data_IF_647923074044
#
_entry.id   IF_647923074044
#
_cell.length_a   1.000
_cell.length_b   1.000
_cell.length_c   1.000
_cell.angle_alpha   90.00
_cell.angle_beta   90.00
_cell.angle_gamma   90.00
#
_symmetry.space_group_name_H-M   'P 1'
#
loop_
_entity.id
_entity.type
_entity.pdbx_description
1 polymer ?
#
# COMPACT_ATOMS: atom_id res chain seq x y z
N UNK A 1 -14.55 0.15 -41.08
CA UNK A 1 -15.11 0.49 -40.44
C UNK A 1 -15.33 -0.54 -39.48
N UNK A 2 -15.53 -1.70 -39.49
CA UNK A 2 -15.08 -3.16 -38.84
C UNK A 2 -14.01 -2.70 -37.52
N UNK A 3 -13.17 -2.86 -38.19
CA UNK A 3 -11.41 -2.82 -37.39
C UNK A 3 -11.48 -1.53 -36.38
N UNK A 4 -12.13 -0.26 -37.21
CA UNK A 4 -12.00 0.56 -36.17
C UNK A 4 -13.24 0.81 -35.00
N UNK A 5 -14.40 0.51 -35.38
CA UNK A 5 -15.39 0.11 -34.21
C UNK A 5 -14.76 -1.09 -33.19
N UNK A 6 -14.40 -2.36 -33.67
CA UNK A 6 -13.68 -3.61 -32.45
C UNK A 6 -12.03 -2.68 -31.95
N UNK A 7 -11.54 -1.92 -32.57
CA UNK A 7 -10.60 -1.20 -31.62
C UNK A 7 -10.74 -0.31 -31.08
N UNK A 8 -11.76 0.55 -30.83
CA UNK A 8 -12.17 1.71 -30.22
C UNK A 8 -13.06 0.85 -28.67
N UNK A 9 -13.95 -0.15 -28.97
CA UNK A 9 -14.39 -1.14 -28.06
C UNK A 9 -13.32 -2.15 -27.22
N UNK A 10 -12.24 -2.80 -27.71
CA UNK A 10 -11.36 -2.88 -26.59
C UNK A 10 -10.31 -2.14 -26.19
N UNK A 11 -10.10 -0.62 -27.03
CA UNK A 11 -9.75 0.65 -25.69
C UNK A 11 -10.46 0.65 -24.66
N UNK A 12 -11.47 0.85 -25.16
CA UNK A 12 -12.82 1.56 -24.35
C UNK A 12 -12.72 0.32 -22.82
N UNK A 13 -12.91 -0.83 -23.30
CA UNK A 13 -12.75 -1.98 -22.00
C UNK A 13 -11.69 -2.26 -21.39
N UNK A 14 -10.64 -1.93 -22.05
CA UNK A 14 -9.06 -2.28 -21.41
C UNK A 14 -8.84 -0.79 -20.32
N UNK A 15 -9.75 0.09 -20.56
CA UNK A 15 -9.37 1.58 -20.07
C UNK A 15 -10.70 1.22 -18.85
N UNK A 16 -11.51 0.96 -18.70
CA UNK A 16 -12.29 0.85 -17.92
C UNK A 16 -11.90 -0.08 -16.68
N UNK A 17 -11.64 -1.09 -17.09
CA UNK A 17 -10.91 -2.23 -16.17
C UNK A 17 -10.37 -1.79 -15.14
N UNK A 18 -8.71 -0.84 -16.27
CA UNK A 18 -7.75 -0.22 -15.46
C UNK A 18 -8.52 0.66 -14.65
N UNK A 19 -9.21 1.54 -15.08
CA UNK A 19 -9.94 2.98 -14.31
C UNK A 19 -10.02 2.41 -13.22
N UNK A 20 -11.08 0.98 -13.27
CA UNK A 20 -11.62 0.40 -12.26
C UNK A 20 -11.07 0.03 -11.20
N UNK A 21 -9.84 -1.14 -11.64
CA UNK A 21 -8.75 -1.67 -10.57
C UNK A 21 -8.00 -0.61 -9.78
N UNK A 22 -7.41 0.04 -10.49
CA UNK A 22 -6.89 1.44 -9.75
C UNK A 22 -7.77 1.71 -8.70
N UNK A 23 -9.20 2.50 -8.86
CA UNK A 23 -10.01 2.97 -7.74
C UNK A 23 -9.79 2.12 -6.58
N UNK A 24 -9.73 0.59 -7.00
CA UNK A 24 -10.33 -0.59 -6.06
C UNK A 24 -9.25 -0.42 -4.92
N UNK A 25 -8.10 -1.01 -5.82
CA UNK A 25 -6.46 -0.81 -5.55
C UNK A 25 -6.30 0.52 -4.34
N UNK A 26 -6.26 1.29 -4.45
CA UNK A 26 -6.20 2.57 -3.72
C UNK A 26 -6.97 2.68 -2.60
N UNK A 27 -8.10 2.35 -3.05
CA UNK A 27 -9.11 1.95 -1.80
C UNK A 27 -8.51 0.86 -0.69
N UNK A 28 -8.26 -0.33 -1.39
CA UNK A 28 -7.73 -1.49 -0.54
C UNK A 28 -6.25 -0.84 0.24
N UNK A 29 -5.39 0.56 -0.52
CA UNK A 29 -4.63 0.76 0.52
C UNK A 29 -4.34 1.46 1.37
N UNK A 30 -5.71 2.33 1.38
CA UNK A 30 -6.37 3.23 2.67
C UNK A 30 -6.38 2.53 3.16
N UNK A 31 -7.18 0.88 3.84
CA UNK A 31 -8.28 0.59 4.36
C UNK A 31 -9.55 1.54 4.27
N UNK A 32 -10.09 1.71 3.04
CA UNK A 32 -11.43 2.63 3.23
C UNK A 32 -12.34 1.12 2.76
N UNK A 33 -13.56 1.81 2.59
CA UNK A 33 -14.44 0.56 2.67
C UNK A 33 -14.32 0.09 0.79
N UNK A 34 -14.23 -0.68 0.95
CA UNK A 34 -13.60 -1.63 -0.26
C UNK A 34 -14.83 -1.84 -1.10
N UNK A 35 -16.45 -1.78 -0.66
CA UNK A 35 -17.53 -2.28 -1.39
C UNK A 35 -17.73 -0.94 -1.74
N UNK A 36 -17.70 0.21 -1.08
CA UNK A 36 -17.86 1.65 -1.74
C UNK A 36 -17.20 2.08 -2.79
N UNK A 37 -16.12 1.56 -3.39
CA UNK A 37 -14.87 1.64 -4.03
C UNK A 37 -15.43 1.09 -5.48
N UNK A 38 -15.66 -0.54 -5.00
CA UNK A 38 -16.15 -1.10 -5.77
C UNK A 38 -17.20 -0.40 -6.80
N UNK A 39 -18.62 -0.09 -6.10
CA UNK A 39 -19.91 0.10 -6.57
C UNK A 39 -19.75 1.71 -7.32
N UNK A 40 -18.61 2.52 -6.56
CA UNK A 40 -18.28 3.68 -7.27
C UNK A 40 -17.51 3.48 -8.68
N UNK A 41 -16.42 2.30 -8.48
CA UNK A 41 -15.58 2.02 -9.81
C UNK A 41 -16.65 1.86 -10.95
N UNK A 42 -17.69 0.66 -10.83
CA UNK A 42 -18.60 0.21 -11.50
C UNK A 42 -19.11 0.43 -11.86
N UNK A 43 -19.65 2.03 -11.21
CA UNK A 43 -20.79 2.90 -11.57
C UNK A 43 -20.31 3.86 -13.04
N UNK A 44 -18.72 4.22 -12.39
CA UNK A 44 -17.93 4.84 -13.53
C UNK A 44 -18.10 4.47 -14.98
N UNK A 45 -17.48 3.22 -14.79
CA UNK A 45 -17.24 1.97 -15.53
C UNK A 45 -18.72 2.01 -16.62
N UNK A 46 -20.27 1.79 -15.62
CA UNK A 46 -21.24 2.05 -16.64
C UNK A 46 -21.04 3.14 -17.56
N UNK A 47 -21.04 4.17 -16.75
CA UNK A 47 -21.32 5.68 -17.66
C UNK A 47 -20.54 5.86 -18.61
N UNK A 48 -18.70 5.32 -18.82
CA UNK A 48 -17.95 5.32 -19.75
C UNK A 48 -18.49 4.37 -20.81
N UNK A 49 -19.33 3.54 -20.06
CA UNK A 49 -19.48 2.25 -21.49
C UNK A 49 -20.89 3.12 -22.18
N UNK A 50 -21.90 3.45 -21.50
CA UNK A 50 -23.41 4.09 -21.87
C UNK A 50 -22.56 5.38 -22.80
N UNK A 51 -21.72 6.61 -22.34
CA UNK A 51 -21.66 7.64 -23.09
C UNK A 51 -20.47 7.08 -24.62
N UNK A 52 -19.60 5.77 -24.69
CA UNK A 52 -19.36 5.51 -25.68
C UNK A 52 -20.06 4.88 -26.87
N UNK A 53 -21.28 4.19 -25.96
CA UNK A 53 -22.30 3.23 -26.96
C UNK A 53 -23.49 4.50 -27.37
N UNK A 54 -23.66 5.46 -26.54
CA UNK A 54 -24.41 6.54 -27.34
C UNK A 54 -24.35 6.82 -28.72
N UNK A 55 -23.44 6.45 -29.31
CA UNK A 55 -22.75 6.61 -30.50
C UNK A 55 -23.20 8.17 -31.19
N UNK A 56 -22.91 9.12 -30.55
CA UNK A 56 -23.38 10.31 -30.44
C UNK A 56 -22.53 10.82 -32.25
N UNK A 57 -20.99 10.35 -32.42
CA UNK A 57 -20.67 10.77 -33.23
C UNK A 57 -19.94 9.36 -34.19
N UNK A 58 -19.88 9.66 -35.54
CA UNK A 58 -18.98 8.58 -36.56
C UNK A 58 -18.00 7.53 -36.09
N UNK A 59 -17.91 5.99 -36.23
CA UNK A 59 -16.80 5.45 -35.19
C UNK A 59 -15.29 6.28 -35.14
N UNK A 60 -15.08 6.50 -36.28
CA UNK A 60 -13.94 7.14 -36.14
C UNK A 60 -13.53 8.33 -35.67
N UNK A 61 -14.49 9.24 -35.43
CA UNK A 61 -14.11 10.45 -34.44
C UNK A 61 -14.25 9.88 -33.34
N UNK A 62 -15.41 8.56 -32.59
CA UNK A 62 -14.81 8.44 -31.02
C UNK A 62 -14.21 7.41 -30.54
N UNK A 63 -13.40 6.74 -32.00
CA UNK A 63 -12.05 6.30 -31.71
C UNK A 63 -11.33 7.19 -31.63
N UNK A 64 -11.03 8.26 -32.53
CA UNK A 64 -9.42 9.51 -32.16
C UNK A 64 -9.88 9.61 -30.80
N UNK A 65 -11.03 10.25 -30.02
CA UNK A 65 -11.46 10.92 -29.20
C UNK A 65 -11.10 9.84 -27.92
N UNK A 66 -11.23 8.38 -27.68
CA UNK A 66 -10.99 7.41 -26.93
C UNK A 66 -9.31 7.35 -27.25
N UNK A 67 -8.66 7.35 -28.24
CA UNK A 67 -7.20 7.29 -28.38
C UNK A 67 -6.93 8.48 -27.50
N UNK A 68 -7.29 9.49 -27.70
CA UNK A 68 -6.47 11.00 -26.28
C UNK A 68 -6.52 10.76 -25.43
N UNK A 69 -8.05 10.46 -25.14
CA UNK A 69 -8.56 11.31 -23.64
C UNK A 69 -7.98 10.11 -22.61
N UNK A 70 -8.57 9.00 -23.21
CA UNK A 70 -7.92 7.38 -22.25
C UNK A 70 -6.42 7.28 -21.63
N UNK A 71 -5.57 7.93 -22.91
CA UNK A 71 -4.09 7.88 -21.93
C UNK A 71 -3.87 8.89 -21.37
N UNK A 72 -4.13 10.09 -21.15
CA UNK A 72 -4.52 11.26 -20.62
C UNK A 72 -5.09 11.15 -19.17
N UNK A 73 -5.78 10.36 -18.95
CA UNK A 73 -6.68 9.98 -17.91
C UNK A 73 -5.70 8.64 -17.19
N UNK A 74 -4.81 7.87 -17.56
CA UNK A 74 -4.39 6.93 -17.39
C UNK A 74 -2.68 7.17 -16.73
N UNK A 75 -2.29 8.45 -16.99
CA UNK A 75 -1.03 9.76 -17.11
C UNK A 75 -1.33 10.06 -15.87
N UNK A 76 -2.48 11.04 -15.43
CA UNK A 76 -3.02 11.46 -14.12
C UNK A 76 -3.05 10.19 -13.22
N UNK A 77 -3.86 9.15 -13.25
CA UNK A 77 -4.06 7.58 -12.47
C UNK A 77 -3.00 7.39 -12.48
N UNK A 78 -1.65 7.38 -13.58
CA UNK A 78 -0.32 6.79 -13.22
C UNK A 78 0.08 7.80 -11.97
N UNK A 79 0.75 8.95 -11.90
CA UNK A 79 0.96 9.93 -11.62
C UNK A 79 0.42 10.25 -10.30
N UNK A 80 -0.38 10.07 -9.84
CA UNK A 80 -1.10 9.84 -8.28
C UNK A 80 -0.64 8.01 -7.65
N UNK A 81 -0.57 6.97 -8.60
CA UNK A 81 -0.34 5.82 -7.99
C UNK A 81 1.46 6.08 -7.34
N UNK A 82 2.08 6.49 -8.63
CA UNK A 82 3.69 7.05 -8.37
C UNK A 82 3.60 7.71 -7.26
N UNK A 83 3.18 8.58 -7.48
CA UNK A 83 3.17 9.65 -5.81
C UNK A 83 2.59 8.83 -4.57
N UNK A 84 2.12 7.59 -4.46
CA UNK A 84 1.58 7.14 -3.28
C UNK A 84 2.73 6.19 -2.81
N UNK A 85 3.57 5.61 -4.14
CA UNK A 85 4.92 4.80 -4.18
C UNK A 85 5.57 5.24 -3.61
N UNK A 86 6.13 6.50 -3.73
CA UNK A 86 7.27 7.74 -3.60
C UNK A 86 7.22 7.51 -2.27
N UNK A 87 6.23 8.05 -2.11
CA UNK A 87 5.83 8.60 -0.33
C UNK A 87 6.03 6.86 0.47
N UNK A 88 5.60 5.73 -0.06
CA UNK A 88 5.94 5.16 0.65
C UNK A 88 7.23 4.24 1.09
N UNK A 89 7.72 4.23 -0.25
CA UNK A 89 9.36 3.63 -0.59
C UNK A 89 10.39 5.07 0.14
N UNK A 90 9.95 6.41 0.07
CA UNK A 90 11.30 7.00 0.30
C UNK A 90 11.33 7.61 1.76
N UNK A 91 9.67 8.20 2.11
CA UNK A 91 9.52 9.05 3.02
C UNK A 91 9.48 7.79 4.22
N UNK A 92 8.46 6.56 4.22
CA UNK A 92 8.20 5.86 4.86
C UNK A 92 9.46 5.28 5.73
N UNK A 93 10.07 4.39 4.39
CA UNK A 93 11.21 3.73 4.87
C UNK A 93 12.87 4.82 5.86
N UNK A 94 12.87 6.41 5.49
CA UNK A 94 13.68 6.91 6.07
C UNK A 94 13.14 6.55 7.52
N UNK A 95 11.95 7.36 7.04
CA UNK A 95 11.46 7.59 8.78
C UNK A 95 11.31 6.16 10.17
N UNK A 96 10.89 4.54 9.31
CA UNK A 96 11.47 3.67 9.74
C UNK A 96 13.26 3.25 9.92
N UNK A 97 14.20 3.42 8.93
CA UNK A 97 15.48 3.34 9.13
C UNK A 97 15.56 4.53 10.34
N UNK A 98 14.83 5.55 10.34
CA UNK A 98 15.43 6.52 11.58
C UNK A 98 14.71 6.42 13.19
N UNK A 99 13.66 5.64 13.04
CA UNK A 99 13.13 5.17 14.45
C UNK A 99 14.19 3.81 14.88
N UNK A 100 14.06 2.94 14.24
CA UNK A 100 15.14 2.08 14.20
C UNK A 100 16.43 2.22 14.96
N UNK A 101 16.78 3.02 14.41
CA UNK A 101 18.18 3.62 14.51
C UNK A 101 18.36 4.09 16.49
N UNK A 102 17.10 4.65 16.15
CA UNK A 102 16.80 5.66 17.86
C UNK A 102 16.46 4.34 18.54
N UNK A 103 16.11 3.52 18.48
CA UNK A 103 15.53 2.78 18.97
C UNK A 103 16.65 1.65 19.83
N UNK A 104 17.63 1.10 18.93
CA UNK A 104 19.19 0.44 19.01
C UNK A 104 20.09 1.75 19.56
N UNK A 105 19.51 2.74 19.64
CA UNK A 105 20.83 3.65 20.34
C UNK A 105 20.22 3.78 21.77
N UNK A 106 18.80 3.38 22.40
CA UNK A 106 18.67 3.37 23.43
C UNK A 106 17.38 5.01 23.57
N UNK A 107 17.87 5.57 22.52
CA UNK A 107 17.09 7.10 22.68
C UNK A 107 15.48 7.23 21.88
N UNK A 108 14.81 5.61 21.47
CA UNK A 108 13.24 5.84 21.82
C UNK A 108 12.43 6.87 22.04
N UNK A 109 12.63 7.44 23.88
CA UNK A 109 11.76 8.29 24.36
C UNK A 109 12.07 9.39 24.06
N UNK A 110 12.97 9.98 23.15
CA UNK A 110 13.34 11.02 22.23
C UNK A 110 12.56 11.47 20.89
N UNK A 111 12.13 10.42 20.76
CA UNK A 111 11.25 10.24 19.48
C UNK A 111 9.89 10.67 19.47
N UNK A 112 9.17 11.06 18.76
CA UNK A 112 7.55 11.05 19.16
C UNK A 112 6.64 10.13 19.14
N UNK A 113 7.16 8.97 18.99
CA UNK A 113 6.55 7.53 18.98
C UNK A 113 7.12 7.07 20.49
N UNK A 114 8.08 7.13 20.85
CA UNK A 114 8.43 6.69 22.11
C UNK A 114 7.75 7.36 23.57
N UNK A 115 8.03 8.64 23.32
CA UNK A 115 6.76 10.17 24.12
C UNK A 115 5.72 9.73 23.93
N UNK A 116 5.16 9.02 22.34
CA UNK A 116 3.55 8.41 22.95
C UNK A 116 3.50 7.13 23.87
N UNK A 117 4.24 6.23 22.89
CA UNK A 117 4.78 4.96 23.68
C UNK A 117 4.38 5.53 25.31
N UNK A 118 5.40 6.10 26.28
CA UNK A 118 5.54 6.42 27.46
C UNK A 118 4.14 6.98 28.02
N UNK A 119 3.64 7.48 27.28
CA UNK A 119 2.10 8.29 27.70
C UNK A 119 0.76 7.68 28.02
N UNK A 120 1.13 6.13 26.89
CA UNK A 120 0.08 5.00 27.44
C UNK A 120 0.49 3.95 27.66
N UNK A 121 1.91 4.24 28.39
CA UNK A 121 2.27 2.77 28.95
C UNK A 121 1.91 2.48 30.65
N UNK A 122 0.99 3.09 31.50
CA UNK A 122 0.32 3.01 32.58
C UNK A 122 -1.30 2.15 31.81
N UNK A 123 -1.85 2.26 31.07
CA UNK A 123 -2.96 1.34 30.70
C UNK A 123 -2.27 0.27 30.14
N UNK A 124 -1.24 -0.49 30.43
CA UNK A 124 -0.84 -1.92 29.83
C UNK A 124 0.05 -2.35 31.15
N UNK A 125 0.18 -3.65 31.07
CA UNK A 125 1.45 -4.60 32.62
C UNK A 125 2.63 -3.81 31.36
N UNK A 126 3.89 -3.80 32.43
CA UNK A 126 5.16 -3.92 32.11
C UNK A 126 5.61 -4.83 31.08
N UNK A 127 5.03 -6.58 30.64
CA UNK A 127 5.24 -7.46 30.12
C UNK A 127 4.38 -6.96 28.58
N UNK A 128 3.30 -6.28 28.56
CA UNK A 128 2.76 -6.12 27.19
C UNK A 128 3.50 -5.11 26.87
N UNK A 129 4.24 -4.12 27.27
CA UNK A 129 4.85 -2.74 27.08
C UNK A 129 6.29 -3.42 26.50
N UNK A 130 6.58 -4.21 27.19
CA UNK A 130 7.77 -5.00 26.80
C UNK A 130 7.49 -5.42 25.51
N UNK A 131 6.33 -6.41 25.13
CA UNK A 131 5.90 -7.22 23.68
C UNK A 131 5.87 -6.52 22.43
N UNK A 132 5.32 -5.04 23.33
CA UNK A 132 5.16 -3.57 22.19
C UNK A 132 6.64 -3.58 21.62
N UNK A 133 7.55 -2.96 22.42
CA UNK A 133 8.66 -2.31 21.97
C UNK A 133 9.11 -3.76 21.05
N UNK A 134 9.12 -4.94 21.20
CA UNK A 134 9.70 -5.85 20.56
C UNK A 134 8.79 -6.03 19.57
N UNK A 135 7.78 -5.98 19.07
CA UNK A 135 7.23 -6.08 18.37
C UNK A 135 7.33 -5.19 17.81
N UNK A 136 7.26 -3.76 17.57
CA UNK A 136 8.13 -2.69 16.63
C UNK A 136 9.30 -2.92 16.24
N UNK A 137 10.30 -3.15 16.87
CA UNK A 137 11.54 -3.52 16.46
C UNK A 137 11.52 -4.53 15.28
N UNK A 138 11.37 -5.65 16.02
CA UNK A 138 10.69 -6.59 14.57
C UNK A 138 10.11 -6.06 13.48
N UNK A 139 9.24 -5.66 13.76
CA UNK A 139 8.22 -5.04 12.77
C UNK A 139 8.98 -3.91 11.71
N UNK A 140 9.74 -3.05 12.52
CA UNK A 140 10.68 -2.18 11.44
C UNK A 140 11.91 -2.98 10.78
N UNK A 141 12.69 -4.04 11.60
CA UNK A 141 13.28 -4.89 10.73
C UNK A 141 12.63 -5.52 9.89
N UNK A 142 12.17 -5.93 9.81
CA UNK A 142 11.12 -6.72 8.61
C UNK A 142 10.92 -5.43 7.36
N UNK A 143 10.29 -4.51 7.72
CA UNK A 143 9.31 -3.52 6.38
C UNK A 143 10.48 -3.19 6.09
N UNK A 144 11.64 -2.62 7.17
CA UNK A 144 12.86 -2.05 6.32
C UNK A 144 13.56 -3.14 4.92
N UNK A 145 13.90 -4.41 5.66
CA UNK A 145 14.07 -5.20 4.85
C UNK A 145 13.40 -5.42 3.54
N UNK A 146 12.18 -5.68 3.70
CA UNK A 146 11.07 -6.00 2.33
C UNK A 146 11.16 -4.51 1.49
N UNK A 147 11.66 -3.66 2.04
CA UNK A 147 11.60 -2.54 1.12
C UNK A 147 13.14 -2.06 0.50
N UNK A 148 13.84 -2.96 1.35
CA UNK A 148 15.43 -2.67 0.65
C UNK A 148 15.73 -3.77 -0.07
N UNK A 149 15.29 -4.90 0.11
CA UNK A 149 14.66 -6.36 -1.04
C UNK A 149 14.40 -5.40 -2.28
N UNK A 150 13.47 -4.79 -2.42
CA UNK A 150 12.79 -4.51 -3.38
C UNK A 150 13.74 -3.14 -4.72
N UNK A 151 14.36 -2.65 -3.69
CA UNK A 151 15.32 -1.99 -4.26
C UNK A 151 16.40 -2.59 -4.61
N UNK A 152 16.70 -3.49 -4.09
CA UNK A 152 18.01 -4.23 -4.61
C UNK A 152 17.49 -4.81 -5.87
N UNK A 153 16.20 -5.52 -5.64
CA UNK A 153 15.77 -6.30 -6.62
C UNK A 153 15.69 -5.10 -8.07
N UNK A 154 15.22 -3.94 -7.88
CA UNK A 154 15.28 -3.44 -9.04
C UNK A 154 16.49 -2.52 -9.63
N UNK A 155 17.64 -2.35 -8.58
CA UNK A 155 19.25 -2.38 -9.36
C UNK A 155 19.46 -3.36 -9.79
N UNK A 156 18.69 -4.74 -9.82
CA UNK A 156 19.74 -5.89 -10.44
C UNK A 156 21.13 -6.24 -9.69
N UNK A 157 20.50 -5.82 -7.94
CA UNK A 157 21.50 -6.82 -7.40
C UNK A 157 21.07 -7.98 -6.36
N UNK A 158 21.74 -8.71 -6.09
CA UNK A 158 21.46 -9.99 -5.57
C UNK A 158 20.62 -9.23 -4.29
N UNK A 159 19.53 -10.06 -3.72
CA UNK A 159 19.13 -10.11 -2.58
C UNK A 159 19.66 -11.28 -1.96
N UNK A 160 20.25 -11.32 -0.34
CA UNK A 160 20.42 -12.11 0.54
C UNK A 160 18.92 -12.75 0.99
N UNK A 161 18.70 -13.62 0.78
CA UNK A 161 17.84 -14.86 1.78
C UNK A 161 18.11 -14.43 3.27
N UNK A 162 17.24 -14.80 3.64
CA UNK A 162 17.44 -14.40 5.18
C UNK A 162 17.10 -16.09 5.82
N UNK A 163 18.27 -16.65 6.44
CA UNK A 163 18.34 -17.79 6.95
C UNK A 163 17.09 -18.30 7.61
N UNK A 164 16.29 -16.78 8.85
CA UNK A 164 15.62 -17.42 10.01
C UNK A 164 14.19 -16.63 9.75
N UNK A 165 13.72 -16.45 8.85
CA UNK A 165 12.86 -15.34 8.38
C UNK A 165 11.58 -16.10 8.76
N UNK A 166 11.06 -17.23 8.58
CA UNK A 166 10.32 -17.64 9.42
C UNK A 166 10.11 -17.79 10.97
N UNK A 167 10.92 -17.78 11.39
CA UNK A 167 11.21 -18.28 12.98
C UNK A 167 10.98 -16.73 13.15
N UNK A 168 11.53 -15.44 12.98
CA UNK A 168 10.91 -14.11 12.88
C UNK A 168 9.20 -13.89 12.34
N UNK A 169 8.78 -13.93 11.55
CA UNK A 169 7.25 -13.74 11.33
C UNK A 169 6.81 -14.89 11.79
N UNK A 170 6.96 -15.87 12.42
CA UNK A 170 6.28 -16.51 13.75
C UNK A 170 6.35 -15.70 15.02
N UNK A 171 7.56 -14.90 15.30
CA UNK A 171 7.87 -14.47 16.56
C UNK A 171 6.85 -13.56 16.67
N UNK A 172 6.72 -12.26 15.34
CA UNK A 172 5.83 -11.28 14.90
C UNK A 172 4.62 -11.92 15.24
N UNK A 173 3.96 -13.03 14.90
CA UNK A 173 2.33 -13.19 14.82
C UNK A 173 2.48 -13.82 16.42
N UNK A 174 3.37 -14.19 17.37
CA UNK A 174 3.16 -14.91 18.94
C UNK A 174 3.19 -13.21 19.32
N UNK A 175 4.23 -12.19 19.37
CA UNK A 175 4.15 -11.49 19.95
C UNK A 175 2.73 -10.22 19.62
N UNK A 176 2.37 -10.24 18.41
CA UNK A 176 0.71 -9.36 17.87
C UNK A 176 -0.44 -10.37 18.96
N UNK A 177 -0.15 -11.85 18.93
CA UNK A 177 -1.24 -12.78 19.59
C UNK A 177 -1.33 -12.10 21.58
N UNK A 178 0.00 -12.16 22.11
CA UNK A 178 -0.09 -12.15 22.99
C UNK A 178 0.29 -10.54 23.81
N UNK A 179 0.23 -9.07 23.09
CA UNK A 179 -0.40 -7.63 23.16
C UNK A 179 -1.55 -7.54 23.10
N UNK A 180 -2.46 -8.69 22.18
CA UNK A 180 -3.76 -8.23 22.03
C UNK A 180 -4.10 -7.28 21.25
N UNK A 181 -5.52 -7.50 20.83
CA UNK A 181 -6.10 -6.27 19.68
C UNK A 181 -6.23 -5.08 20.42
N UNK A 182 -6.21 -4.61 21.80
CA UNK A 182 -6.04 -3.29 21.66
C UNK A 182 -4.72 -2.45 21.71
N UNK A 183 -3.86 -3.62 22.42
CA UNK A 183 -2.58 -3.15 22.65
C UNK A 183 -2.01 -3.10 20.76
N UNK A 184 -2.32 -3.70 20.26
CA UNK A 184 -2.17 -3.51 18.82
C UNK A 184 -2.93 -2.05 17.79
N UNK A 185 -3.64 -2.08 18.47
CA UNK A 185 -4.85 -0.46 17.78
C UNK A 185 -3.60 0.37 18.58
N UNK A 186 -3.07 0.03 19.69
CA UNK A 186 -2.47 1.50 20.63
C UNK A 186 -1.16 1.34 19.58
N UNK A 187 -0.28 0.15 18.85
CA UNK A 187 0.54 0.60 18.34
C UNK A 187 0.51 1.11 17.04
N UNK A 188 -0.79 1.23 16.64
CA UNK A 188 -0.96 1.31 15.13
C UNK A 188 -0.63 2.63 14.59
N UNK A 189 -0.18 3.53 15.31
CA UNK A 189 0.00 4.95 15.07
C UNK A 189 1.39 4.98 15.10
N UNK A 190 2.39 4.11 15.96
CA UNK A 190 3.76 4.38 15.98
C UNK A 190 4.28 3.95 14.46
N UNK A 191 3.84 2.70 13.79
CA UNK A 191 4.14 2.02 12.70
C UNK A 191 3.50 2.10 11.26
N UNK A 192 2.40 3.53 12.06
CA UNK A 192 1.53 3.54 10.34
C UNK A 192 0.93 2.42 10.01
N UNK A 193 0.19 1.31 10.79
CA UNK A 193 -0.07 0.23 9.89
C UNK A 193 -0.97 0.30 8.58
N UNK A 194 -0.60 -0.15 7.69
CA UNK A 194 -1.79 0.10 6.68
C UNK A 194 -2.20 -1.74 6.27
N UNK A 195 -3.26 -1.65 5.20
CA UNK A 195 -3.24 -3.19 4.75
C UNK A 195 -1.89 -3.76 3.60
N UNK A 196 -0.94 -2.40 3.07
CA UNK A 196 0.26 -2.25 2.43
C UNK A 196 1.18 -3.08 2.99
N UNK A 197 1.26 -2.83 4.79
CA UNK A 197 1.96 -3.77 5.85
C UNK A 197 1.98 -5.01 5.65
N UNK A 198 1.03 -5.81 5.23
CA UNK A 198 0.58 -7.37 5.22
C UNK A 198 1.36 -7.73 4.22
N UNK A 199 1.22 -7.46 2.78
CA UNK A 199 1.95 -7.41 1.60
C UNK A 199 3.09 -7.53 1.61
N UNK A 200 3.57 -6.20 2.48
CA UNK A 200 5.29 -6.17 2.47
C UNK A 200 5.82 -7.27 3.37
N UNK A 201 5.42 -7.95 4.39
CA UNK A 201 6.21 -8.86 5.07
C UNK A 201 5.69 -10.35 4.03
N UNK A 202 4.43 -10.32 3.27
CA UNK A 202 4.81 -11.91 2.49
C UNK A 202 5.18 -11.15 1.32
N UNK A 203 6.13 -10.08 0.90
CA UNK A 203 7.30 -10.39 0.03
C UNK A 203 8.75 -10.78 0.35
N UNK A 204 8.15 -11.16 1.78
CA UNK A 204 9.97 -11.72 1.99
C UNK A 204 9.98 -13.29 2.24
N UNK A 205 8.63 -13.71 2.00
CA UNK A 205 8.38 -15.22 2.19
C UNK A 205 9.03 -15.42 0.13
#
# INVERSE_FOLDING_TARGET
>A
LWIVRGFGTAIMHGGTISIMAIIVMNSINRKKNIFKAFILSWLIAIAIHYLFNLFMFIPVITTLIILVILPLIMMIIFEASENSLRTWLDIEFDSEVKLLKMIKKGKFSETKSGSYLLSIKHHFSKVIVFDMLSYILLYLELSIRAKSNLLLKETGLPVKKISDLDSRLKELKSLRKNIGKTGIMAVSPILRMSKKNLWKLSMLE
#
